data_IF_279757304938
#
_entry.id   IF_279757304938
#
_cell.length_a   1.000
_cell.length_b   1.000
_cell.length_c   1.000
_cell.angle_alpha   90.00
_cell.angle_beta   90.00
_cell.angle_gamma   90.00
#
_symmetry.space_group_name_H-M   'P 1'
#
loop_
_entity.id
_entity.type
_entity.pdbx_description
1 polymer ?
#
# COMPACT_ATOMS: atom_id res chain seq x y z
N UNK A 1 19.27 -2.75 9.83
CA UNK A 1 18.71 -1.65 8.73
C UNK A 1 17.71 -1.82 8.45
N UNK A 2 16.36 -0.87 8.35
CA UNK A 2 14.97 -0.78 8.71
C UNK A 2 14.47 -1.57 7.40
N UNK A 3 14.67 -2.52 6.80
CA UNK A 3 14.70 -2.73 5.32
C UNK A 3 14.18 -2.01 4.36
N UNK A 4 15.34 -1.04 4.15
CA UNK A 4 15.21 -0.01 3.17
C UNK A 4 15.06 -0.05 2.09
N UNK A 5 15.08 -1.62 1.27
CA UNK A 5 14.93 -1.88 -0.04
C UNK A 5 13.60 -3.00 -0.41
N UNK A 6 13.66 -3.59 1.17
CA UNK A 6 12.52 -4.40 1.29
C UNK A 6 11.17 -4.30 0.69
N UNK A 7 10.81 -2.68 -0.14
CA UNK A 7 9.05 -2.23 -0.75
C UNK A 7 8.55 -3.61 -0.55
N UNK A 8 8.80 -4.28 1.06
CA UNK A 8 7.27 -4.69 1.80
C UNK A 8 7.38 -6.41 1.02
N UNK A 9 8.11 -6.82 -0.19
CA UNK A 9 8.14 -8.51 -0.47
C UNK A 9 8.78 -9.26 0.28
N UNK A 10 7.60 -10.27 -0.07
CA UNK A 10 8.74 -11.61 -0.12
C UNK A 10 9.50 -12.14 -0.87
N UNK A 11 10.90 -11.23 -0.47
CA UNK A 11 11.78 -11.86 -1.93
C UNK A 11 12.27 -13.18 -2.30
N UNK A 12 11.95 -13.53 -3.84
CA UNK A 12 12.38 -15.17 -3.88
C UNK A 12 13.83 -15.30 -4.03
N UNK A 13 14.63 -14.02 -3.88
CA UNK A 13 16.13 -13.85 -4.64
C UNK A 13 16.92 -13.84 -3.23
N UNK A 14 16.11 -13.79 -1.99
CA UNK A 14 16.88 -13.29 -0.71
C UNK A 14 15.98 -13.71 0.70
N UNK A 15 15.98 -15.09 1.04
CA UNK A 15 14.78 -15.46 2.01
C UNK A 15 14.99 -14.95 3.52
N UNK A 16 15.98 -13.82 3.63
CA UNK A 16 16.28 -13.01 4.63
C UNK A 16 15.03 -11.78 4.81
N UNK A 17 15.05 -11.40 3.40
CA UNK A 17 13.69 -10.26 3.25
C UNK A 17 12.40 -10.63 2.48
N UNK A 18 11.76 -11.42 4.19
CA UNK A 18 10.53 -11.87 4.12
C UNK A 18 9.47 -10.84 4.27
N UNK A 19 9.38 -9.40 4.26
CA UNK A 19 8.71 -8.25 4.59
C UNK A 19 7.14 -8.49 4.30
N UNK A 20 6.49 -9.39 3.11
CA UNK A 20 5.04 -9.15 3.35
C UNK A 20 4.90 -10.07 4.25
N UNK A 21 5.34 -11.54 4.99
CA UNK A 21 5.32 -12.04 6.08
C UNK A 21 5.35 -11.68 7.18
N UNK A 22 6.17 -11.17 7.78
CA UNK A 22 6.82 -10.14 8.65
C UNK A 22 5.78 -9.49 8.95
N UNK A 23 5.09 -8.41 8.46
CA UNK A 23 4.60 -7.45 8.68
C UNK A 23 2.86 -7.74 8.46
N UNK A 24 2.48 -8.70 7.99
CA UNK A 24 1.24 -9.04 7.64
C UNK A 24 0.96 -10.05 8.86
N UNK A 25 2.04 -11.33 9.28
CA UNK A 25 1.55 -12.18 9.86
C UNK A 25 2.45 -11.92 11.74
N UNK A 26 3.74 -11.79 10.97
CA UNK A 26 4.87 -12.35 12.48
C UNK A 26 4.84 -10.97 13.75
N UNK A 27 4.54 -9.78 12.67
CA UNK A 27 4.45 -8.36 13.67
C UNK A 27 3.15 -8.31 13.97
N UNK A 28 2.31 -8.63 13.63
CA UNK A 28 0.49 -8.61 14.24
C UNK A 28 0.18 -9.85 15.16
N UNK A 29 0.76 -10.72 15.17
CA UNK A 29 1.01 -11.71 16.13
C UNK A 29 1.64 -11.14 17.57
N UNK A 30 2.85 -10.91 17.24
CA UNK A 30 3.36 -10.45 18.56
C UNK A 30 2.96 -8.99 18.94
N UNK A 31 2.21 -8.54 18.37
CA UNK A 31 1.87 -7.07 18.82
C UNK A 31 0.65 -7.45 19.50
N UNK A 32 -0.34 -8.18 19.11
CA UNK A 32 -1.74 -8.40 19.72
C UNK A 32 -1.27 -9.30 20.79
N UNK A 33 -0.25 -10.07 20.83
CA UNK A 33 -0.26 -11.17 21.94
C UNK A 33 0.28 -10.35 23.29
N UNK A 34 1.06 -9.04 22.99
CA UNK A 34 1.86 -8.14 24.04
C UNK A 34 0.75 -7.06 24.17
N UNK A 35 0.14 -6.26 23.27
CA UNK A 35 -0.76 -5.14 23.25
C UNK A 35 -2.06 -5.19 23.54
N UNK A 36 -2.88 -4.86 24.01
CA UNK A 36 -4.20 -4.49 23.72
C UNK A 36 -4.46 -3.40 22.71
N UNK A 37 -4.86 -5.14 21.38
CA UNK A 37 -5.66 -4.46 20.34
C UNK A 37 -7.08 -5.08 19.66
N UNK A 38 -7.51 -4.76 18.78
CA UNK A 38 -8.55 -5.30 18.52
C UNK A 38 -8.20 -5.59 16.88
N UNK A 39 -8.38 -7.19 17.24
CA UNK A 39 -7.64 -8.14 16.28
C UNK A 39 -8.94 -8.46 15.11
N UNK A 40 -9.49 -7.27 15.22
CA UNK A 40 -10.18 -7.32 13.34
C UNK A 40 -9.79 -6.47 12.35
N UNK A 41 -9.79 -7.01 11.35
CA UNK A 41 -9.61 -6.31 9.87
C UNK A 41 -9.82 -4.87 9.76
N UNK A 42 -11.30 -4.34 10.51
CA UNK A 42 -12.08 -3.33 10.26
C UNK A 42 -11.24 -2.51 11.27
N UNK A 43 -10.21 -2.94 12.44
CA UNK A 43 -10.30 -1.97 13.28
C UNK A 43 -8.58 -1.79 12.92
N UNK A 44 -7.96 -2.28 12.60
CA UNK A 44 -6.18 -2.45 11.69
C UNK A 44 -6.19 -1.31 10.29
N UNK A 45 -5.13 -0.48 10.21
CA UNK A 45 -4.96 0.20 9.52
C UNK A 45 -3.21 0.02 9.36
N UNK A 46 -2.71 0.29 7.59
CA UNK A 46 -1.43 0.62 6.89
C UNK A 46 -2.11 2.15 6.28
N UNK A 47 -0.51 2.58 6.91
CA UNK A 47 -0.56 4.49 6.61
C UNK A 47 1.10 4.02 6.20
N UNK A 48 1.65 4.79 4.96
CA UNK A 48 3.03 5.02 4.92
C UNK A 48 3.19 6.09 3.39
N UNK A 49 4.45 6.59 3.33
CA UNK A 49 4.98 7.71 2.69
C UNK A 49 5.70 6.59 1.96
N UNK A 50 5.84 7.22 0.58
CA UNK A 50 6.72 6.55 -0.72
C UNK A 50 6.81 5.07 -0.57
N UNK A 51 7.49 4.27 -0.04
CA UNK A 51 7.89 2.65 -0.44
C UNK A 51 6.69 2.69 1.00
N UNK A 52 6.39 3.47 2.16
CA UNK A 52 5.87 2.78 2.70
C UNK A 52 4.41 2.77 2.43
N UNK A 53 4.07 3.74 1.21
CA UNK A 53 2.46 4.26 1.05
C UNK A 53 2.42 2.77 0.00
N UNK A 54 3.39 2.71 -0.78
CA UNK A 54 3.52 1.14 -1.41
C UNK A 54 3.13 0.02 -0.61
N UNK A 55 4.06 -0.26 0.42
CA UNK A 55 3.58 -1.13 1.79
C UNK A 55 2.24 -1.16 2.23
N UNK A 56 1.67 0.55 1.98
CA UNK A 56 0.37 0.19 3.01
C UNK A 56 -1.02 -0.40 1.97
N UNK A 57 -1.12 0.06 0.92
CA UNK A 57 -1.47 -0.37 -0.03
C UNK A 57 -1.17 -1.95 -0.32
N UNK A 58 -0.21 -2.42 -0.69
CA UNK A 58 0.00 -4.03 -1.39
C UNK A 58 -0.13 -4.81 0.13
N UNK A 59 0.50 -4.31 1.28
CA UNK A 59 0.09 -5.31 2.42
C UNK A 59 -1.50 -5.69 2.53
N UNK A 60 -2.41 -4.75 2.27
CA UNK A 60 -3.86 -4.09 2.74
C UNK A 60 -4.61 -5.23 1.68
N UNK A 61 -4.00 -4.84 0.45
CA UNK A 61 -4.97 -5.54 -0.82
C UNK A 61 -5.07 -6.95 -0.53
N UNK A 62 -3.43 -7.27 0.02
CA UNK A 62 -2.85 -8.65 -0.23
C UNK A 62 -3.77 -9.49 1.01
N UNK A 63 -3.58 -8.75 2.09
CA UNK A 63 -4.45 -9.30 3.64
C UNK A 63 -5.67 -9.04 3.82
N UNK A 64 -6.61 -8.52 3.15
CA UNK A 64 -7.69 -8.08 3.98
C UNK A 64 -8.13 -8.82 4.92
N UNK A 65 -8.03 -10.00 5.25
CA UNK A 65 -8.27 -10.90 6.70
C UNK A 65 -7.30 -10.09 7.58
N UNK A 66 -6.24 -8.95 7.48
CA UNK A 66 -5.01 -8.74 8.55
C UNK A 66 -5.77 -7.52 8.64
N UNK A 67 -5.88 -6.62 7.51
CA UNK A 67 -6.03 -5.31 7.21
C UNK A 67 -7.32 -4.48 6.52
N UNK A 68 -8.18 -3.98 7.14
CA UNK A 68 -9.21 -3.43 6.34
C UNK A 68 -9.36 -1.61 5.96
N UNK A 69 -8.23 -1.21 6.44
CA UNK A 69 -7.35 0.24 6.13
C UNK A 69 -6.69 0.34 5.61
N UNK A 70 -6.62 1.31 4.35
CA UNK A 70 -5.13 1.70 3.89
C UNK A 70 -4.92 2.96 3.27
N UNK A 71 -3.94 3.51 3.75
CA UNK A 71 -3.47 5.19 3.56
C UNK A 71 -2.08 5.33 3.20
N UNK A 72 -2.17 6.13 1.66
CA UNK A 72 -1.09 5.85 0.82
C UNK A 72 -1.12 7.68 0.21
N UNK A 73 0.88 7.72 0.89
CA UNK A 73 0.82 9.08 0.97
C UNK A 73 1.94 9.61 -0.03
N UNK A 74 1.73 9.56 -1.05
CA UNK A 74 2.76 9.72 -2.43
C UNK A 74 3.39 8.38 -2.65
N UNK A 75 2.87 6.99 -2.61
CA UNK A 75 2.93 6.17 -2.72
C UNK A 75 3.96 5.77 -4.12
N UNK A 76 4.66 4.42 -3.76
CA UNK A 76 4.98 3.74 -5.37
C UNK A 76 4.33 3.35 -5.50
N UNK A 77 3.17 3.24 -5.93
CA UNK A 77 1.93 2.49 -6.60
C UNK A 77 1.77 1.86 -7.74
N UNK A 78 2.54 2.15 -8.84
CA UNK A 78 3.30 1.24 -10.08
C UNK A 78 4.97 1.34 -9.66
N UNK A 79 5.49 0.67 -9.69
CA UNK A 79 7.01 0.15 -9.56
C UNK A 79 7.36 0.14 -11.13
N UNK A 80 6.65 -0.52 -12.25
CA UNK A 80 7.21 -0.71 -13.45
C UNK A 80 7.85 0.64 -14.12
N UNK A 81 7.40 2.04 -14.17
CA UNK A 81 7.85 2.99 -14.86
C UNK A 81 9.98 3.25 -13.99
N UNK A 82 9.70 2.49 -13.26
CA UNK A 82 11.02 2.76 -12.46
C UNK A 82 12.21 1.50 -11.67
N UNK A 83 12.78 0.84 -13.16
CA UNK A 83 12.86 -0.74 -12.97
C UNK A 83 14.43 -0.63 -12.36
N UNK A 84 14.88 0.35 -12.28
CA UNK A 84 16.35 0.47 -12.17
C UNK A 84 16.51 0.92 -10.84
N UNK A 85 15.30 1.85 -10.14
CA UNK A 85 15.55 2.25 -9.04
C UNK A 85 15.28 1.64 -7.74
N UNK A 86 15.76 2.12 -6.57
CA UNK A 86 15.30 1.75 -5.18
C UNK A 86 16.26 0.28 -4.83
N UNK A 87 16.78 -0.40 -5.74
CA UNK A 87 17.07 -1.52 -5.96
C UNK A 87 16.42 -2.87 -5.42
N UNK A 88 15.13 -2.46 -6.05
CA UNK A 88 13.86 -3.54 -5.95
C UNK A 88 14.20 -5.05 -6.52
N UNK A 89 15.46 -4.46 -8.05
CA UNK A 89 15.74 -5.90 -8.58
C UNK A 89 16.65 -6.82 -7.81
N UNK A 90 17.56 -5.61 -6.75
CA UNK A 90 18.20 -7.28 -5.94
C UNK A 90 16.78 -7.84 -4.60
N UNK A 91 15.37 -7.81 -4.88
CA UNK A 91 14.50 -8.33 -4.01
C UNK A 91 13.80 -9.28 -5.27
N UNK A 92 13.43 -9.04 -6.17
CA UNK A 92 12.38 -9.47 -7.46
C UNK A 92 12.71 -9.92 -8.55
N UNK A 93 13.93 -9.77 -8.60
CA UNK A 93 14.72 -9.51 -9.68
C UNK A 93 14.90 -8.78 -11.03
N UNK A 94 15.55 -8.66 -12.19
CA UNK A 94 15.47 -7.51 -13.10
C UNK A 94 14.05 -7.67 -13.80
N UNK A 95 13.30 -6.58 -13.93
CA UNK A 95 11.83 -6.27 -15.21
C UNK A 95 12.22 -7.03 -16.20
N UNK A 96 13.51 -7.10 -16.76
CA UNK A 96 13.90 -7.96 -18.04
C UNK A 96 14.04 -9.62 -18.02
N UNK A 97 14.63 -9.97 -17.15
CA UNK A 97 14.35 -11.42 -16.63
C UNK A 97 13.05 -12.08 -15.84
N UNK A 98 12.15 -10.84 -15.15
CA UNK A 98 11.30 -11.30 -14.65
C UNK A 98 9.97 -10.71 -14.62
N UNK A 99 9.46 -10.50 -15.63
CA UNK A 99 8.36 -9.18 -15.81
C UNK A 99 6.72 -9.35 -15.11
N UNK A 100 6.58 -10.81 -15.01
CA UNK A 100 5.60 -11.32 -14.45
C UNK A 100 5.84 -11.01 -13.02
N UNK A 101 6.95 -11.05 -12.77
CA UNK A 101 7.05 -10.63 -11.20
C UNK A 101 6.77 -9.59 -10.38
N UNK A 102 7.13 -8.54 -11.53
CA UNK A 102 7.33 -7.07 -11.54
C UNK A 102 5.49 -6.80 -11.70
N UNK A 103 5.10 -7.06 -12.98
CA UNK A 103 3.09 -7.19 -12.54
C UNK A 103 2.77 -7.78 -11.76
N UNK A 104 3.26 -8.78 -10.77
CA UNK A 104 2.43 -9.33 -9.61
C UNK A 104 2.77 -8.34 -8.49
N UNK A 105 3.91 -8.27 -8.12
CA UNK A 105 4.12 -7.15 -7.04
C UNK A 105 4.22 -5.75 -7.37
N UNK A 106 3.17 -5.64 -8.10
CA UNK A 106 2.40 -4.16 -8.21
C UNK A 106 0.99 -3.63 -7.96
N UNK A 107 1.01 -2.93 -6.93
CA UNK A 107 -0.08 -2.01 -6.11
C UNK A 107 -1.41 -1.94 -7.45
N UNK A 108 -1.04 -1.63 -8.45
CA UNK A 108 -2.11 -1.35 -9.38
C UNK A 108 -2.77 -2.65 -10.05
N UNK A 109 -2.03 -3.73 -10.13
CA UNK A 109 -2.41 -5.05 -10.41
C UNK A 109 -3.20 -5.66 -9.63
N UNK A 110 -2.33 -5.32 -8.39
CA UNK A 110 -3.04 -6.66 -7.35
C UNK A 110 -4.50 -5.82 -7.29
N UNK A 111 -4.79 -4.59 -7.05
CA UNK A 111 -6.00 -4.05 -6.53
C UNK A 111 -6.50 -4.34 -8.19
N UNK A 112 -6.78 -4.67 -9.26
CA UNK A 112 -7.17 -5.10 -10.42
C UNK A 112 -7.52 -6.70 -10.06
N UNK A 113 -6.60 -7.41 -9.65
CA UNK A 113 -6.87 -8.59 -9.06
C UNK A 113 -7.73 -9.08 -8.54
N UNK A 114 -7.51 -8.76 -7.38
CA UNK A 114 -8.26 -8.80 -5.18
C UNK A 114 -9.34 -7.86 -5.30
N UNK A 115 -9.50 -6.66 -5.31
CA UNK A 115 -10.89 -5.75 -5.67
C UNK A 115 -11.79 -5.84 -6.76
N UNK A 116 -11.40 -6.76 -7.39
CA UNK A 116 -12.80 -7.08 -8.43
C UNK A 116 -13.18 -8.01 -8.10
N UNK A 117 -14.45 -7.77 -7.24
CA UNK A 117 -15.33 -9.20 -6.70
C UNK A 117 -16.72 -8.55 -6.32
N UNK A 118 -17.96 -9.69 -6.60
CA UNK A 118 -18.71 -8.79 -6.97
C UNK A 118 -19.92 -8.45 -5.82
N UNK A 119 -20.46 -7.31 -6.47
CA UNK A 119 -21.44 -6.26 -5.61
C UNK A 119 -22.22 -7.35 -4.55
N UNK A 120 -21.98 -8.40 -4.41
CA UNK A 120 -23.03 -9.59 -3.59
C UNK A 120 -22.33 -10.48 -2.29
N UNK A 121 -20.75 -9.68 -2.45
CA UNK A 121 -20.37 -10.57 -1.02
C UNK A 121 -20.50 -9.63 -0.24
N UNK A 122 -20.62 -9.75 0.87
CA UNK A 122 -20.53 -9.40 2.46
C UNK A 122 -20.59 -7.44 2.43
N UNK A 123 -21.39 -6.63 2.41
CA UNK A 123 -20.83 -5.35 2.56
C UNK A 123 -19.96 -4.90 4.12
N UNK A 124 -19.39 -6.23 4.77
CA UNK A 124 -19.08 -6.07 5.86
C UNK A 124 -17.32 -6.21 6.18
N UNK A 125 -16.88 -6.30 4.78
CA UNK A 125 -15.19 -6.10 4.54
C UNK A 125 -14.59 -5.60 3.36
N UNK A 126 -15.55 -4.20 3.12
CA UNK A 126 -14.33 -3.28 1.72
C UNK A 126 -13.90 -2.65 2.72
N UNK A 127 -12.16 -3.06 1.58
CA UNK A 127 -11.43 -2.46 2.39
C UNK A 127 -10.88 -0.72 2.19
N UNK A 128 -10.92 0.08 2.96
CA UNK A 128 -10.99 1.72 2.80
C UNK A 128 -10.12 2.06 2.01
N UNK A 129 -10.04 2.58 1.36
CA UNK A 129 -8.55 3.34 0.54
C UNK A 129 -8.84 4.79 0.85
N UNK A 130 -7.69 5.46 1.07
CA UNK A 130 -7.37 6.35 1.12
C UNK A 130 -5.89 6.55 0.08
N UNK A 131 -5.52 7.92 -0.98
CA UNK A 131 -4.26 7.83 -1.58
C UNK A 131 -4.40 9.21 -1.79
N UNK A 132 -2.97 9.20 -2.33
CA UNK A 132 -2.60 11.15 -2.63
C UNK A 132 -1.30 11.25 -2.96
N UNK A 133 -0.96 12.33 -3.68
CA UNK A 133 0.68 12.87 -3.99
C UNK A 133 0.68 13.72 -4.30
N UNK A 134 1.97 14.48 -4.07
CA UNK A 134 2.07 16.02 -4.59
C UNK A 134 2.23 16.35 -5.53
N UNK A 135 1.56 17.54 -6.44
CA UNK A 135 1.54 17.92 -7.61
C UNK A 135 2.60 18.14 -8.33
N UNK A 136 3.97 17.92 -7.24
CA UNK A 136 5.23 18.21 -8.18
C UNK A 136 5.87 16.59 -7.78
N UNK A 137 5.54 15.93 -7.30
CA UNK A 137 5.66 14.54 -7.33
C UNK A 137 6.53 14.02 -8.37
N UNK A 138 7.44 13.03 -8.26
CA UNK A 138 7.83 12.16 -9.37
C UNK A 138 6.40 10.72 -9.07
N UNK A 139 6.13 10.46 -8.15
CA UNK A 139 4.48 9.48 -8.31
C UNK A 139 3.43 9.92 -8.63
N UNK A 140 3.31 11.30 -9.54
CA UNK A 140 2.16 11.99 -9.38
C UNK A 140 1.18 11.22 -10.42
N UNK A 141 1.69 10.69 -11.43
CA UNK A 141 1.46 10.28 -12.56
C UNK A 141 1.15 8.52 -12.47
N UNK A 142 1.89 7.91 -11.92
CA UNK A 142 1.41 6.70 -11.27
C UNK A 142 0.46 6.24 -10.14
N UNK A 143 -0.02 7.76 -9.19
CA UNK A 143 -1.06 8.02 -8.48
C UNK A 143 -2.71 8.30 -9.18
N UNK A 144 -2.52 8.71 -9.81
CA UNK A 144 -3.11 9.65 -10.80
C UNK A 144 -3.81 8.46 -11.67
N UNK A 145 -2.92 7.89 -12.20
CA UNK A 145 -3.38 6.47 -12.92
C UNK A 145 -4.01 5.10 -12.03
N UNK A 146 -3.45 5.11 -10.63
CA UNK A 146 -4.20 4.27 -9.85
C UNK A 146 -5.72 4.65 -9.21
N UNK A 147 -5.86 6.01 -9.24
CA UNK A 147 -6.78 6.76 -8.84
C UNK A 147 -8.12 6.31 -10.34
N UNK A 148 -7.39 6.74 -11.05
CA UNK A 148 -8.28 6.40 -12.26
C UNK A 148 -8.93 4.81 -12.59
N UNK A 149 -8.03 4.04 -12.34
CA UNK A 149 -8.00 2.78 -12.06
C UNK A 149 -9.35 2.06 -11.40
N UNK A 150 -9.25 2.74 -9.91
CA UNK A 150 -9.76 2.75 -8.70
C UNK A 150 -11.51 3.38 -9.56
N UNK A 151 -11.84 4.29 -9.57
CA UNK A 151 -13.10 4.82 -10.12
C UNK A 151 -13.43 4.15 -11.76
N UNK A 152 -12.74 3.28 -12.96
CA UNK A 152 -13.14 2.20 -13.98
C UNK A 152 -13.91 1.14 -13.08
N UNK A 153 -13.19 0.71 -11.82
CA UNK A 153 -13.83 -0.37 -11.59
C UNK A 153 -14.85 0.06 -9.89
N UNK A 154 -15.28 1.09 -9.85
CA UNK A 154 -16.00 1.70 -8.87
C UNK A 154 -15.69 1.42 -7.63
N UNK A 155 -14.80 1.23 -7.15
CA UNK A 155 -13.73 0.95 -5.91
C UNK A 155 -13.82 2.25 -5.09
N UNK A 156 -14.71 2.06 -4.04
CA UNK A 156 -15.25 3.25 -3.34
C UNK A 156 -13.58 3.84 -2.55
N UNK A 157 -13.17 5.38 -2.83
CA UNK A 157 -11.43 5.50 -1.87
C UNK A 157 -11.36 7.24 -2.18
N UNK A 158 -11.01 7.57 -1.17
CA UNK A 158 -10.44 8.86 -1.36
C UNK A 158 -9.32 9.43 -1.93
N UNK A 159 -9.03 10.64 -2.84
CA UNK A 159 -8.33 10.73 -3.39
C UNK A 159 -8.24 12.33 -3.36
N UNK A 160 -6.42 12.41 -2.78
CA UNK A 160 -5.90 13.98 -2.95
C UNK A 160 -4.92 14.04 -3.15
N UNK A 161 -4.91 15.46 -4.79
CA UNK A 161 -3.36 16.05 -4.99
C UNK A 161 -3.70 16.99 -4.20
N UNK A 162 -1.95 17.66 -3.66
CA UNK A 162 -1.49 18.11 -2.42
C UNK A 162 -0.27 19.36 -2.94
N UNK A 163 -0.42 20.61 -3.23
CA UNK A 163 0.94 21.21 -3.53
C UNK A 163 2.21 20.79 -2.70
N UNK A 164 3.27 20.41 -3.83
CA UNK A 164 4.57 19.84 -3.51
C UNK A 164 5.47 18.82 -3.85
N UNK A 165 6.61 17.93 -3.60
CA UNK A 165 6.91 16.86 -4.43
C UNK A 165 7.24 15.90 -3.37
N UNK A 166 7.90 15.54 -3.61
CA UNK A 166 8.19 14.25 -2.46
C UNK A 166 9.38 14.58 -1.62
N UNK A 167 8.64 14.93 -0.89
CA UNK A 167 9.46 15.95 -0.16
C UNK A 167 8.54 15.93 1.59
N UNK A 168 9.10 16.04 2.72
CA UNK A 168 8.71 16.21 4.08
C UNK A 168 7.91 17.45 4.16
N UNK A 169 8.15 18.35 3.52
CA UNK A 169 7.22 19.61 3.82
C UNK A 169 5.48 19.50 3.18
N UNK A 170 6.09 18.60 1.88
CA UNK A 170 4.57 18.20 1.90
C UNK A 170 3.59 17.37 2.61
N UNK A 171 4.33 16.23 3.01
CA UNK A 171 3.87 14.91 3.38
C UNK A 171 3.12 15.61 5.02
N UNK A 172 3.77 16.42 5.71
CA UNK A 172 3.57 17.22 7.45
C UNK A 172 2.24 18.07 7.44
N UNK A 173 2.09 18.58 5.92
CA UNK A 173 0.70 19.51 5.99
C UNK A 173 -0.75 18.65 5.44
N UNK A 174 -0.39 17.31 5.25
CA UNK A 174 -1.53 16.23 4.66
C UNK A 174 -1.55 15.29 5.87
N UNK A 175 -0.42 15.06 6.80
CA UNK A 175 -0.84 13.65 7.58
C UNK A 175 -2.03 13.92 8.66
N UNK A 176 -2.54 15.20 9.23
CA UNK A 176 -4.16 15.32 9.86
C UNK A 176 -4.38 14.52 9.21
N UNK A 177 -5.25 14.85 7.45
CA UNK A 177 -6.02 14.07 6.61
C UNK A 177 -5.67 12.71 7.06
N UNK A 178 -5.17 11.74 6.81
CA UNK A 178 -4.93 10.56 6.63
C UNK A 178 -4.69 10.34 7.89
N UNK A 179 -4.45 11.07 9.02
CA UNK A 179 -4.90 10.48 10.32
C UNK A 179 -6.50 10.16 10.46
N UNK A 180 -7.21 11.38 10.26
CA UNK A 180 -8.15 11.33 10.41
C UNK A 180 -9.34 10.71 9.59
N UNK A 181 -8.96 10.13 8.49
CA UNK A 181 -9.25 9.00 7.58
C UNK A 181 -9.03 7.45 8.38
N UNK A 182 -7.61 7.33 8.58
CA UNK A 182 -7.52 6.20 8.99
C UNK A 182 -8.39 6.12 10.70
N UNK A 183 -8.12 7.10 11.19
CA UNK A 183 -8.94 7.00 12.85
C UNK A 183 -10.70 6.75 12.21
N UNK A 184 -11.09 7.34 11.38
CA UNK A 184 -12.72 6.86 10.69
C UNK A 184 -12.92 5.80 10.73
N UNK A 185 -12.42 4.99 10.05
CA UNK A 185 -12.50 4.10 9.12
C UNK A 185 -11.96 2.60 10.13
N UNK A 186 -11.24 3.08 11.35
CA UNK A 186 -11.00 1.72 12.51
C UNK A 186 -11.93 2.31 13.67
N UNK A 187 -12.46 3.50 14.05
CA UNK A 187 -13.10 3.46 15.02
C UNK A 187 -15.10 3.66 14.64
N UNK A 188 -15.18 3.90 13.41
CA UNK A 188 -16.49 3.89 12.98
C UNK A 188 -17.27 1.92 13.34
#
# INVERSE_FOLDING_TARGET
>A
DGGSTSWYFDSPLDPSYQYETFVSEELVAYVDSRYRTHRSPNRRATAGISMGGHGALFLAIRHPDVFGTAASISGGVDIRPFPGQWDIALRIGTMEEEPERWDELTVVNQAKERLRGDADTDADAKLAISLGCGTKDFFLHVNRNFHNQLMDMNIPHDYMEYPGGHDWKAWKRVLPYYFSFVNENING
#
